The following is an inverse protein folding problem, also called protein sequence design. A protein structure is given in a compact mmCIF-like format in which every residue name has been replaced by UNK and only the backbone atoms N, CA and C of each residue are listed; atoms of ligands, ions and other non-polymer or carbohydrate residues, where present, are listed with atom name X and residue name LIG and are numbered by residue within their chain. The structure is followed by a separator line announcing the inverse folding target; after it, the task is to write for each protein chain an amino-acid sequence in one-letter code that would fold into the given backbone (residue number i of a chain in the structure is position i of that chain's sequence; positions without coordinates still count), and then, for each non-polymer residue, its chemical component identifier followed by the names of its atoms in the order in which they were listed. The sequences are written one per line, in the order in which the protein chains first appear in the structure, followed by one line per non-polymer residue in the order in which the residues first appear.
data_IF_099309695041
#
_entry.id   IF_099309695041
#
_cell.length_a   1.000
_cell.length_b   1.000
_cell.length_c   1.000
_cell.angle_alpha   90.00
_cell.angle_beta   90.00
_cell.angle_gamma   90.00
#
_symmetry.space_group_name_H-M   'P 1'
#
loop_
_entity.id
_entity.type
_entity.pdbx_description
1 polymer ?
#
# COMPACT_ATOMS: atom_id res chain seq x y z
N UNK A 1 -15.22 -1.38 26.95
CA UNK A 1 -14.17 -0.42 26.47
C UNK A 1 -13.06 -0.50 25.54
N UNK A 2 -14.00 0.10 24.39
CA UNK A 2 -13.49 -0.10 23.16
C UNK A 2 -12.07 0.57 22.78
N UNK A 3 -11.09 -0.03 22.48
CA UNK A 3 -9.78 0.25 22.19
C UNK A 3 -9.48 0.69 20.90
N UNK A 4 -9.43 2.20 20.84
CA UNK A 4 -9.96 3.00 19.53
C UNK A 4 -8.22 3.20 19.36
N UNK A 5 -7.67 3.06 18.17
CA UNK A 5 -6.35 2.79 18.15
C UNK A 5 -6.59 4.07 16.63
N UNK A 6 -6.14 4.92 17.14
CA UNK A 6 -6.05 6.22 15.92
C UNK A 6 -4.87 6.53 14.98
N UNK A 7 -4.07 5.74 15.45
CA UNK A 7 -2.97 4.88 14.40
C UNK A 7 -3.40 4.14 13.40
N UNK A 8 -3.30 4.51 12.29
CA UNK A 8 -3.55 3.41 11.11
C UNK A 8 -2.70 2.12 10.59
N UNK A 9 -3.13 1.25 9.97
CA UNK A 9 -2.41 0.05 9.81
C UNK A 9 -2.33 -0.03 8.34
N UNK A 10 -2.80 0.59 7.11
CA UNK A 10 -2.11 0.58 5.78
C UNK A 10 -3.40 -0.43 5.39
N UNK A 11 -3.34 -0.68 4.11
CA UNK A 11 -4.10 -1.88 3.22
C UNK A 11 -3.73 -2.88 3.64
N UNK A 12 -4.69 -3.67 4.88
CA UNK A 12 -4.57 -5.35 5.13
C UNK A 12 -5.38 -5.78 4.07
N UNK A 13 -5.09 -7.12 3.49
CA UNK A 13 -6.07 -7.98 2.61
C UNK A 13 -6.37 -8.91 3.23
N UNK A 14 -7.73 -8.87 3.33
CA UNK A 14 -8.73 -9.83 3.77
C UNK A 14 -9.35 -11.03 2.66
N UNK A 15 -9.65 -11.11 1.84
CA UNK A 15 -10.08 -12.35 0.99
C UNK A 15 -10.21 -11.52 -0.35
N UNK A 16 -10.56 -12.45 -1.17
CA UNK A 16 -10.91 -12.04 -2.65
C UNK A 16 -12.36 -11.82 -2.47
N UNK A 17 -13.09 -11.18 -3.69
CA UNK A 17 -14.74 -11.10 -4.31
C UNK A 17 -15.00 -12.71 -4.66
N UNK A 18 -15.89 -13.12 -4.40
CA UNK A 18 -15.94 -14.44 -4.32
C UNK A 18 -15.42 -15.80 -3.84
N UNK A 19 -14.56 -15.56 -3.43
CA UNK A 19 -13.55 -16.75 -2.55
C UNK A 19 -14.27 -16.58 -1.34
N UNK A 20 -13.74 -17.63 -0.10
CA UNK A 20 -14.04 -17.60 1.17
C UNK A 20 -12.55 -17.83 1.82
N UNK A 21 -11.26 -17.41 0.89
CA UNK A 21 -9.95 -17.75 1.44
C UNK A 21 -9.09 -16.91 0.69
N UNK A 22 -8.19 -15.76 1.37
CA UNK A 22 -7.26 -15.21 0.96
C UNK A 22 -6.23 -16.21 0.31
N UNK A 23 -5.96 -16.19 -0.77
CA UNK A 23 -4.75 -16.97 -1.82
C UNK A 23 -3.71 -15.43 -2.79
N UNK A 24 -3.92 -14.50 -1.77
CA UNK A 24 -3.19 -13.50 -2.37
C UNK A 24 -1.89 -13.68 -3.11
N UNK A 25 -2.06 -13.40 -4.29
CA UNK A 25 -0.65 -13.66 -5.18
C UNK A 25 0.00 -12.72 -5.38
N UNK A 26 1.16 -12.39 -5.19
CA UNK A 26 1.69 -11.36 -5.37
C UNK A 26 1.95 -10.87 -6.71
N UNK A 27 2.40 -10.06 -7.69
CA UNK A 27 3.16 -9.71 -8.68
C UNK A 27 4.74 -9.34 -7.89
N UNK A 28 5.72 -9.33 -9.26
CA UNK A 28 6.96 -9.09 -8.88
C UNK A 28 7.23 -7.72 -10.04
N UNK A 29 7.56 -6.59 -9.11
CA UNK A 29 7.79 -5.57 -10.71
C UNK A 29 8.92 -4.41 -9.48
N UNK A 30 9.86 -3.96 -10.76
CA UNK A 30 11.07 -3.34 -10.59
C UNK A 30 10.37 -2.34 -9.36
N UNK A 31 11.80 -1.47 -9.01
CA UNK A 31 11.34 -0.42 -7.49
C UNK A 31 12.10 0.35 -8.07
N UNK A 32 11.85 1.98 -7.98
CA UNK A 32 12.21 2.76 -9.23
C UNK A 32 13.32 2.93 -8.20
N UNK A 33 14.82 3.05 -8.68
CA UNK A 33 15.86 3.37 -8.04
C UNK A 33 15.81 4.91 -7.72
N UNK A 34 16.28 4.91 -6.09
CA UNK A 34 16.02 5.75 -5.21
C UNK A 34 15.55 6.35 -4.77
N UNK A 35 13.93 5.67 -4.92
CA UNK A 35 12.46 6.15 -4.41
C UNK A 35 12.67 6.43 -2.71
N UNK A 36 11.91 7.19 -2.63
CA UNK A 36 11.25 7.15 -1.27
C UNK A 36 10.49 5.84 -0.53
N UNK A 37 10.83 5.84 0.87
CA UNK A 37 10.59 4.81 1.54
C UNK A 37 8.95 3.92 1.16
N UNK A 38 9.05 3.13 1.26
CA UNK A 38 7.39 2.41 1.19
C UNK A 38 7.16 1.72 1.78
N UNK A 39 6.53 1.97 2.76
CA UNK A 39 6.16 0.74 4.19
C UNK A 39 5.38 -0.56 3.76
N UNK A 40 5.61 -1.02 4.74
CA UNK A 40 4.18 -2.82 4.36
C UNK A 40 2.99 -1.88 4.43
N UNK A 41 1.96 -2.62 3.66
CA UNK A 41 1.07 -2.51 3.52
C UNK A 41 0.47 -0.71 2.85
N UNK A 42 1.72 -0.12 2.34
CA UNK A 42 1.28 1.04 1.40
C UNK A 42 0.85 0.85 0.08
N UNK A 43 -0.19 1.46 -0.20
CA UNK A 43 -0.57 1.92 -1.91
C UNK A 43 0.79 2.31 -2.28
N UNK A 44 0.61 1.21 -3.32
CA UNK A 44 1.71 1.92 -4.52
C UNK A 44 1.21 2.10 -6.42
N UNK A 45 1.98 2.57 -6.48
CA UNK A 45 1.79 3.12 -8.37
C UNK A 45 2.88 2.95 -9.11
N UNK A 46 2.35 2.17 -10.61
CA UNK A 46 3.07 1.80 -11.34
C UNK A 46 3.83 3.77 -12.05
N UNK A 47 5.06 3.30 -11.95
CA UNK A 47 6.06 4.84 -13.44
C UNK A 47 6.62 3.59 -14.40
N UNK A 48 6.90 4.70 -15.66
CA UNK A 48 7.75 4.19 -16.25
C UNK A 48 9.93 4.07 -16.03
N UNK A 49 9.72 4.22 -14.55
CA UNK A 49 10.78 3.89 -13.59
C UNK A 49 10.41 2.76 -12.83
N UNK A 50 9.36 2.29 -12.55
CA UNK A 50 9.24 1.28 -11.56
C UNK A 50 7.93 1.67 -10.76
N UNK A 51 8.07 0.61 -9.90
CA UNK A 51 7.25 1.22 -8.25
C UNK A 51 7.46 1.96 -7.74
N UNK A 52 6.82 2.86 -7.29
CA UNK A 52 6.87 3.96 -6.19
C UNK A 52 5.74 4.49 -5.21
N UNK A 53 6.01 4.85 -4.34
CA UNK A 53 4.90 5.27 -3.02
C UNK A 53 4.14 6.15 -4.14
N UNK A 54 2.46 5.53 -4.00
CA UNK A 54 1.46 6.13 -4.28
C UNK A 54 1.21 7.32 -3.84
N UNK A 55 0.86 8.39 -4.28
CA UNK A 55 1.09 9.75 -3.83
C UNK A 55 -0.50 10.49 -3.03
N UNK A 56 -1.42 9.79 -3.25
CA UNK A 56 -2.84 9.73 -2.45
C UNK A 56 -3.64 10.81 -3.71
N UNK A 57 -3.22 11.30 -4.61
CA UNK A 57 -4.18 11.90 -5.23
C UNK A 57 -5.07 11.19 -5.91
N UNK A 58 -6.19 11.92 -6.47
CA UNK A 58 -7.22 11.19 -7.51
C UNK A 58 -6.76 10.96 -8.44
N UNK A 59 -5.95 11.32 -9.26
CA UNK A 59 -5.57 11.25 -10.68
C UNK A 59 -4.51 9.83 -10.86
N UNK A 60 -4.15 9.30 -9.92
CA UNK A 60 -3.03 8.19 -9.54
C UNK A 60 -3.37 7.01 -9.95
N UNK A 61 -2.62 6.14 -10.78
CA UNK A 61 -2.66 4.91 -11.05
C UNK A 61 -2.17 3.86 -10.15
N UNK A 62 -3.36 3.67 -9.63
CA UNK A 62 -2.98 2.94 -7.98
C UNK A 62 -2.74 1.75 -8.83
N UNK A 63 -1.39 0.30 -8.43
CA UNK A 63 -1.42 -0.97 -9.10
C UNK A 63 -1.83 -1.47 -8.59
N UNK A 64 -1.48 -1.60 -6.63
CA UNK A 64 -1.77 -2.50 -5.53
C UNK A 64 -1.19 -1.98 -4.06
N UNK A 65 -1.26 -3.47 -3.03
CA UNK A 65 -0.41 -2.70 -2.03
C UNK A 65 1.23 -3.34 -1.71
N UNK A 66 1.92 -2.92 -1.49
CA UNK A 66 2.94 -3.63 -1.06
C UNK A 66 3.23 -4.44 -0.26
N UNK A 67 3.42 -5.61 -0.34
CA UNK A 67 4.10 -7.03 0.84
C UNK A 67 5.47 -6.82 1.31
N UNK A 68 6.14 -6.70 0.31
CA UNK A 68 7.81 -6.60 0.80
C UNK A 68 8.45 -6.41 -0.64
N UNK A 69 9.98 -6.33 -0.27
CA UNK A 69 10.30 -6.08 -1.47
C UNK A 69 11.95 -6.96 -1.54
N UNK A 70 12.30 -7.19 -2.21
CA UNK A 70 13.75 -7.93 -2.56
C UNK A 70 14.91 -6.98 -3.24
N UNK A 71 16.31 -6.73 -2.39
CA UNK A 71 17.31 -6.13 -3.26
C UNK A 71 18.44 -6.71 -2.26
N UNK A 72 19.81 -6.78 -3.26
CA UNK A 72 21.26 -6.81 -3.01
C UNK A 72 21.53 -5.23 -2.15
N UNK A 73 22.02 -5.25 -1.07
CA UNK A 73 22.27 -4.06 -0.34
C UNK A 73 23.70 -3.65 -0.53
N UNK A 74 23.71 -2.05 -1.30
CA UNK A 74 25.10 -1.97 -1.85
C UNK A 74 26.46 -1.32 -0.73
N UNK A 75 25.76 -1.52 0.39
CA UNK A 75 26.94 -1.76 1.12
C UNK A 75 27.58 -2.75 1.82
N UNK A 76 26.34 -3.91 2.28
CA UNK A 76 27.58 -4.87 2.19
C UNK A 76 27.15 -5.97 1.83
N UNK A 77 26.49 -5.91 0.20
CA UNK A 77 26.58 -6.75 -0.95
C UNK A 77 25.67 -8.50 -0.47
N UNK A 78 25.04 -7.98 0.54
CA UNK A 78 24.02 -8.95 1.01
C UNK A 78 22.75 -8.77 0.20
N UNK A 79 21.93 -10.35 -0.19
CA UNK A 79 20.54 -10.18 -0.43
C UNK A 79 19.91 -10.17 0.69
N UNK A 80 18.60 -8.85 0.56
CA UNK A 80 18.12 -8.59 2.19
C UNK A 80 16.51 -8.80 1.12
N UNK A 81 15.82 -9.47 2.48
CA UNK A 81 14.34 -9.83 2.17
C UNK A 81 13.85 -8.36 3.03
N UNK A 82 12.67 -7.57 2.49
CA UNK A 82 12.06 -6.59 3.88
C UNK A 82 10.80 -6.48 3.42
N UNK A 83 10.06 -6.56 4.54
CA UNK A 83 8.56 -6.01 4.53
C UNK A 83 8.56 -4.56 3.65
N UNK A 84 9.32 -3.61 4.11
CA UNK A 84 9.28 -2.57 2.98
C UNK A 84 10.41 -1.88 2.00
N UNK A 85 10.39 -1.25 1.39
CA UNK A 85 11.70 -0.19 0.56
C UNK A 85 12.01 0.33 1.94
N UNK A 86 13.43 0.99 2.16
CA UNK A 86 13.89 1.47 2.47
C UNK A 86 14.23 2.84 1.61
N UNK A 87 14.29 4.38 2.64
CA UNK A 87 14.48 5.71 1.88
C UNK A 87 15.51 5.39 1.12
N UNK A 88 15.78 6.06 -0.43
CA UNK A 88 16.92 6.97 -1.21
C UNK A 88 17.54 5.59 -1.37
N UNK A 89 17.06 4.30 -1.42
CA UNK A 89 18.22 3.03 -1.52
C UNK A 89 17.93 2.90 -3.32
N UNK A 90 19.64 2.38 -3.65
CA UNK A 90 19.76 2.29 -4.54
C UNK A 90 20.02 0.99 -4.81
N UNK A 91 19.64 0.07 -5.74
CA UNK A 91 19.68 -1.42 -5.75
C UNK A 91 19.51 -1.47 -7.61
N UNK A 92 19.95 -2.31 -8.70
CA UNK A 92 19.52 -2.57 -9.68
C UNK A 92 18.48 -3.91 -9.91
N UNK A 93 18.18 -4.81 -8.67
CA UNK A 93 18.06 -6.25 -8.99
C UNK A 93 16.69 -5.76 -7.99
N UNK A 94 16.36 -4.58 -7.20
CA UNK A 94 15.43 -3.98 -6.28
C UNK A 94 13.83 -4.91 -6.95
N UNK A 95 13.17 -5.31 -6.52
CA UNK A 95 12.03 -6.07 -6.30
C UNK A 95 10.82 -5.47 -5.37
N UNK A 96 9.76 -5.40 -5.96
CA UNK A 96 8.33 -5.11 -4.93
C UNK A 96 7.56 -6.26 -5.23
N UNK A 97 7.41 -6.76 -4.02
CA UNK A 97 5.70 -7.91 -4.02
C UNK A 97 5.08 -6.99 -3.85
N UNK A 98 3.94 -7.34 -4.80
CA UNK A 98 2.57 -6.18 -4.89
C UNK A 98 1.48 -6.88 -4.75
N UNK A 99 0.55 -6.64 -3.86
CA UNK A 99 -0.86 -7.19 -4.37
C UNK A 99 -1.72 -6.32 -5.64
N UNK A 100 -1.76 -6.64 -6.45
CA UNK A 100 -2.13 -6.04 -7.32
C UNK A 100 -3.31 -6.71 -7.96
N UNK A 101 -4.23 -7.53 -7.40
CA UNK A 101 -5.29 -8.32 -7.91
C UNK A 101 -6.50 -7.39 -7.60
N UNK A 102 -7.17 -7.12 -8.91
CA UNK A 102 -8.31 -6.11 -8.74
C UNK A 102 -9.59 -6.39 -7.62
N UNK A 103 -9.76 -8.20 -7.70
CA UNK A 103 -10.40 -8.49 -6.68
C UNK A 103 -10.68 -8.40 -4.93
N UNK A 104 -9.00 -8.08 -5.41
CA UNK A 104 -8.74 -8.43 -3.38
C UNK A 104 -9.33 -6.98 -2.50
N UNK A 105 -10.03 -7.83 -1.34
CA UNK A 105 -10.58 -6.93 -0.57
C UNK A 105 -9.45 -6.56 0.71
N UNK A 106 -9.75 -5.34 1.10
CA UNK A 106 -9.36 -4.56 2.06
C UNK A 106 -9.71 -4.07 3.18
N UNK A 107 -9.39 -4.66 4.50
CA UNK A 107 -9.18 -3.84 5.34
C UNK A 107 -8.24 -2.59 5.87
N UNK A 108 -9.11 -1.39 5.84
CA UNK A 108 -8.51 -0.06 5.69
C UNK A 108 -9.07 0.85 7.15
N UNK A 109 -8.34 1.55 8.46
CA UNK A 109 -8.82 2.57 8.73
C UNK A 109 -9.67 3.90 7.76
N UNK A 110 -11.20 4.47 8.44
CA UNK A 110 -11.07 5.87 8.06
C UNK A 110 -9.90 7.29 8.77
N UNK A 111 -10.02 8.06 7.75
CA UNK A 111 -8.76 8.69 8.37
C UNK A 111 -9.23 9.64 9.43
N UNK A 112 -10.79 10.27 9.04
CA UNK A 112 -11.83 11.25 9.83
C UNK A 112 -13.00 10.91 10.42
N UNK A 113 -13.57 10.50 10.11
CA UNK A 113 -14.83 9.68 10.78
C UNK A 113 -15.32 8.76 10.36
N UNK A 114 -16.10 8.15 11.16
CA UNK A 114 -16.86 6.61 10.93
C UNK A 114 -17.71 6.30 9.55
N UNK A 115 -17.71 6.01 8.37
CA UNK A 115 -18.41 5.87 7.31
C UNK A 115 -19.37 5.30 7.76
N UNK A 116 -20.48 5.70 7.52
CA UNK A 116 -22.06 5.45 7.43
C UNK A 116 -22.63 4.50 5.95
N UNK A 117 -24.15 4.03 6.21
CA UNK A 117 -24.39 3.09 5.57
C UNK A 117 -24.85 3.52 4.31
N UNK A 118 -24.81 5.21 4.17
CA UNK A 118 -25.03 6.29 2.80
C UNK A 118 -23.87 6.13 1.84
N UNK A 119 -22.79 5.53 2.33
CA UNK A 119 -21.43 5.40 1.78
C UNK A 119 -21.05 4.65 0.87
N UNK A 120 -21.94 3.35 1.05
CA UNK A 120 -21.27 2.15 1.01
C UNK A 120 -21.49 1.88 -0.73
N UNK A 121 -20.31 1.29 -1.07
CA UNK A 121 -20.41 1.45 -2.37
C UNK A 121 -19.79 2.68 -3.30
N UNK A 122 -19.60 4.26 -2.67
CA UNK A 122 -18.96 5.06 -3.01
C UNK A 122 -17.42 4.85 -3.17
N UNK A 123 -16.73 5.30 -3.97
CA UNK A 123 -15.29 5.66 -4.16
C UNK A 123 -14.74 6.45 -2.94
N UNK A 124 -13.52 5.86 -2.03
CA UNK A 124 -12.99 7.29 -1.45
C UNK A 124 -11.65 7.34 -1.86
N UNK A 125 -11.13 8.49 -1.38
CA UNK A 125 -9.88 8.77 -1.71
C UNK A 125 -8.71 8.09 -0.72
N UNK A 126 -7.92 8.00 -1.20
CA UNK A 126 -6.59 7.61 0.37
C UNK A 126 -5.84 8.52 0.66
N UNK A 127 -5.63 7.82 2.10
CA UNK A 127 -4.85 9.23 2.89
C UNK A 127 -3.46 8.53 3.11
N UNK A 128 -2.40 9.01 2.29
CA UNK A 128 -0.91 7.97 2.82
C UNK A 128 -0.41 8.55 3.94
N UNK A 129 0.21 7.62 4.91
CA UNK A 129 1.23 7.87 5.78
C UNK A 129 1.87 6.54 6.15
N UNK A 130 3.48 6.81 5.52
CA UNK A 130 3.95 5.87 5.74
C UNK A 130 4.40 5.59 7.20
N UNK A 131 4.64 4.12 7.70
CA UNK A 131 5.10 3.79 8.61
C UNK A 131 6.63 4.78 9.46
N UNK A 132 6.58 4.15 10.66
CA UNK A 132 8.10 4.98 11.53
C UNK A 132 8.75 3.46 11.50
N UNK A 133 10.16 4.08 11.56
CA UNK A 133 10.66 2.66 12.75
C UNK A 133 9.90 2.49 13.83
N UNK A 134 10.28 1.13 14.46
CA UNK A 134 11.08 -0.03 13.79
C UNK A 134 10.18 -0.70 12.75
N UNK A 135 9.03 -0.35 12.94
CA UNK A 135 8.50 -1.54 12.36
C UNK A 135 7.85 -1.55 10.64
N UNK A 136 8.36 -0.37 10.61
CA UNK A 136 7.54 0.28 8.62
C UNK A 136 5.99 -0.03 8.52
N UNK A 137 4.99 -0.52 9.23
CA UNK A 137 3.82 -0.81 9.13
C UNK A 137 3.67 0.88 8.38
N UNK A 138 2.72 0.77 7.47
CA UNK A 138 1.74 1.41 7.14
C UNK A 138 1.18 2.35 7.72
N UNK A 139 0.83 3.67 8.28
CA UNK A 139 -0.43 4.47 8.88
C UNK A 139 -1.66 4.77 8.04
N UNK A 140 -1.35 4.66 6.52
CA UNK A 140 -2.48 4.77 5.52
C UNK A 140 -3.67 4.79 5.67
N UNK A 141 -4.59 5.68 5.46
CA UNK A 141 -6.37 5.41 5.88
C UNK A 141 -6.84 5.77 4.53
N UNK A 142 -8.16 5.91 4.38
CA UNK A 142 -9.03 6.06 3.43
C UNK A 142 -10.02 7.53 4.34
N UNK A 143 -9.80 8.49 2.78
CA UNK A 143 -10.91 9.41 3.51
C UNK A 143 -12.21 9.05 3.46
N UNK A 144 -12.98 9.72 4.55
CA UNK A 144 -14.59 9.38 4.73
C UNK A 144 -15.15 10.24 3.82
N UNK A 145 -14.74 11.53 3.31
CA UNK A 145 -15.47 12.08 2.19
C UNK A 145 -15.50 11.25 1.14
N UNK A 146 -16.36 10.80 0.67
CA UNK A 146 -16.98 9.63 -0.69
C UNK A 146 -17.39 10.36 -1.64
N UNK A 147 -17.55 10.06 -3.04
CA UNK A 147 -17.85 10.56 -4.04
C UNK A 147 -18.45 9.23 -4.79
N UNK A 148 -19.75 9.79 -5.54
CA UNK A 148 -20.89 8.92 -6.29
C UNK A 148 -20.57 8.56 -7.36
N UNK A 149 -19.15 9.46 -8.20
CA UNK A 149 -18.75 9.11 -9.15
C UNK A 149 -17.24 8.41 -8.89
N UNK A 150 -16.73 7.36 -9.66
CA UNK A 150 -15.76 7.30 -9.54
C UNK A 150 -14.26 8.22 -10.31
N UNK A 151 -13.76 8.83 -9.63
CA UNK A 151 -12.36 9.29 -9.75
C UNK A 151 -11.74 8.02 -10.65
N UNK A 152 -11.41 8.34 -11.76
CA UNK A 152 -10.60 7.04 -12.60
C UNK A 152 -9.48 8.08 -12.74
#
# INVERSE_FOLDING_TARGET
MANASTTGFGFRPIKKIGQNYNNAGLSEYSIASGSALISHACMVQLTANGVVLASGNTDENNLGVLNGSFYTDNSTSKPTFSNFWPDSTVASDAVAFVNDDPMQMYEVMSADTAFNQNEVGHCADQVNDVGVTPLFISKSKISATTANTQAQ
#
